data_IF_049902607711
#
_entry.id   IF_049902607711
#
_cell.length_a   1.000
_cell.length_b   1.000
_cell.length_c   1.000
_cell.angle_alpha   90.00
_cell.angle_beta   90.00
_cell.angle_gamma   90.00
#
_symmetry.space_group_name_H-M   'P 1'
#
loop_
_entity.id
_entity.type
_entity.pdbx_description
1 polymer ?
#
# COMPACT_ATOMS: atom_id res chain seq x y z
N UNK A 1 5.89 -18.04 9.61
CA UNK A 1 7.04 -19.28 9.98
C UNK A 1 7.76 -19.02 9.39
N UNK A 2 9.14 -19.70 10.37
CA UNK A 2 10.49 -19.74 9.60
C UNK A 2 10.24 -20.95 9.07
N UNK A 3 11.16 -21.21 7.42
CA UNK A 3 10.98 -22.69 7.42
C UNK A 3 11.92 -23.84 8.22
N UNK A 4 12.14 -24.73 8.32
CA UNK A 4 12.92 -25.53 9.05
C UNK A 4 14.74 -25.83 8.65
N UNK A 5 14.87 -25.11 7.46
CA UNK A 5 16.23 -25.37 6.78
C UNK A 5 16.26 -24.28 5.86
N UNK A 6 17.37 -23.03 6.00
CA UNK A 6 17.90 -21.99 5.18
C UNK A 6 19.00 -22.69 3.87
N UNK A 7 18.89 -24.43 3.86
CA UNK A 7 19.29 -24.18 2.75
C UNK A 7 18.83 -24.40 1.34
N UNK A 8 19.61 -23.29 0.27
CA UNK A 8 18.65 -23.24 -1.13
C UNK A 8 18.05 -24.33 -1.60
N UNK A 9 18.82 -25.97 -1.35
CA UNK A 9 18.54 -27.11 -2.06
C UNK A 9 16.96 -27.55 -1.80
N UNK A 10 16.61 -26.97 -0.15
CA UNK A 10 15.43 -27.48 0.80
C UNK A 10 14.06 -26.64 0.26
N UNK A 11 14.79 -25.61 -0.13
CA UNK A 11 14.08 -23.82 -0.31
C UNK A 11 13.11 -24.29 -2.21
N UNK A 12 14.28 -24.40 -2.48
CA UNK A 12 14.25 -24.88 -4.51
C UNK A 12 13.32 -26.03 -4.25
N UNK A 13 13.39 -27.16 -3.18
CA UNK A 13 12.73 -28.63 -3.43
C UNK A 13 11.02 -28.12 -3.20
N UNK A 14 11.17 -27.26 -2.12
CA UNK A 14 9.72 -26.60 -1.75
C UNK A 14 8.54 -26.23 -2.41
N UNK A 15 9.08 -24.94 -3.34
CA UNK A 15 8.31 -24.41 -4.16
C UNK A 15 8.43 -24.74 -5.34
N UNK A 16 9.23 -26.00 -5.70
CA UNK A 16 8.95 -26.87 -6.62
C UNK A 16 7.38 -27.85 -6.11
N UNK A 17 7.66 -28.44 -5.00
CA UNK A 17 6.80 -29.46 -5.04
C UNK A 17 5.40 -28.69 -5.18
N UNK A 18 5.57 -27.54 -4.28
CA UNK A 18 3.71 -27.01 -4.46
C UNK A 18 3.61 -26.71 -5.63
N UNK A 19 4.89 -26.61 -6.79
CA UNK A 19 4.35 -26.23 -8.31
C UNK A 19 3.76 -26.90 -9.14
N UNK A 20 4.83 -28.01 -9.05
CA UNK A 20 4.20 -29.05 -9.37
C UNK A 20 3.07 -29.99 -9.39
N UNK A 21 2.33 -29.48 -8.02
CA UNK A 21 0.99 -30.39 -7.40
C UNK A 21 -0.23 -29.40 -8.33
N UNK A 22 0.22 -27.75 -8.53
CA UNK A 22 -0.77 -27.04 -9.13
C UNK A 22 -0.47 -27.29 -10.75
N UNK A 23 0.72 -27.92 -11.20
CA UNK A 23 0.79 -28.23 -12.47
C UNK A 23 0.40 -29.31 -12.93
N UNK A 24 -0.13 -30.87 -11.92
CA UNK A 24 -0.44 -31.76 -12.23
C UNK A 24 -2.02 -32.15 -12.78
N UNK A 25 -2.94 -30.94 -11.42
CA UNK A 25 -4.13 -30.78 -12.50
C UNK A 25 -4.13 -29.78 -13.92
N UNK A 26 -3.71 -28.95 -13.44
CA UNK A 26 -4.27 -27.20 -14.61
C UNK A 26 -2.07 -27.40 -15.24
N UNK A 27 -2.00 -27.69 -16.29
CA UNK A 27 -0.73 -27.65 -17.19
C UNK A 27 -0.64 -25.83 -17.24
N UNK A 28 -1.50 -25.60 -17.08
CA UNK A 28 -1.42 -24.01 -17.44
C UNK A 28 -1.14 -22.90 -15.79
N UNK A 29 -1.44 -23.47 -14.87
CA UNK A 29 -1.49 -22.83 -13.91
C UNK A 29 -0.52 -21.59 -13.63
N UNK A 30 -0.27 -20.54 -12.89
CA UNK A 30 0.42 -19.49 -12.43
C UNK A 30 0.33 -19.44 -10.78
N UNK A 31 1.51 -19.33 -9.87
CA UNK A 31 1.38 -19.19 -8.69
C UNK A 31 1.41 -17.79 -8.40
N UNK A 32 0.38 -17.47 -7.82
CA UNK A 32 0.17 -16.15 -7.20
C UNK A 32 0.76 -16.39 -5.85
N UNK A 33 1.68 -15.54 -5.34
CA UNK A 33 2.90 -15.62 -4.14
C UNK A 33 2.44 -14.50 -3.66
N UNK A 34 2.39 -14.21 -2.17
CA UNK A 34 2.67 -13.04 -1.17
C UNK A 34 4.68 -13.01 -1.02
N UNK A 35 5.11 -11.79 -0.84
CA UNK A 35 6.39 -11.61 -0.92
C UNK A 35 6.52 -10.89 0.76
N UNK A 36 5.28 -11.26 1.36
CA UNK A 36 5.67 -11.16 3.08
C UNK A 36 6.40 -11.43 3.55
N UNK A 37 6.48 -12.59 3.40
CA UNK A 37 7.59 -13.21 4.05
C UNK A 37 9.56 -12.74 4.17
N UNK A 38 9.00 -12.42 3.07
CA UNK A 38 11.21 -11.49 2.89
C UNK A 38 11.34 -10.68 3.63
N UNK A 39 9.81 -9.41 4.06
CA UNK A 39 10.52 -8.54 4.59
C UNK A 39 9.80 -8.70 6.30
N UNK A 40 8.98 -10.12 6.24
CA UNK A 40 8.80 -10.41 7.59
C UNK A 40 9.80 -11.18 8.83
N UNK A 41 10.97 -11.43 8.06
CA UNK A 41 11.55 -12.75 8.57
C UNK A 41 13.44 -12.48 7.65
N UNK A 42 13.63 -11.20 7.76
CA UNK A 42 14.72 -10.84 6.98
C UNK A 42 16.05 -11.51 7.64
N UNK A 43 15.97 -11.87 9.13
CA UNK A 43 17.38 -12.84 9.41
C UNK A 43 17.53 -14.41 8.51
N UNK A 44 16.36 -14.82 8.41
CA UNK A 44 16.50 -16.29 7.90
C UNK A 44 16.02 -15.81 6.16
N UNK A 45 15.35 -15.13 5.56
CA UNK A 45 15.05 -14.64 4.55
C UNK A 45 16.63 -13.62 3.26
N UNK A 46 17.79 -14.34 3.74
CA UNK A 46 19.11 -13.71 2.73
C UNK A 46 18.83 -13.94 1.12
N UNK A 47 19.36 -13.13 0.34
CA UNK A 47 19.32 -13.22 -0.96
C UNK A 47 19.55 -14.62 -1.38
N UNK A 48 19.82 -15.52 -0.93
CA UNK A 48 20.30 -17.01 -1.67
C UNK A 48 19.17 -17.74 -1.30
N UNK A 49 18.25 -17.51 -0.38
CA UNK A 49 17.25 -18.48 -0.09
C UNK A 49 16.42 -17.70 -0.56
N UNK A 50 16.03 -16.37 -0.73
CA UNK A 50 14.77 -15.75 -1.78
C UNK A 50 15.02 -16.34 -3.28
N UNK A 51 16.22 -16.21 -3.50
CA UNK A 51 16.20 -16.48 -4.60
C UNK A 51 16.06 -18.24 -5.61
N UNK A 52 16.36 -18.75 -3.99
CA UNK A 52 16.44 -20.48 -4.14
C UNK A 52 14.90 -20.49 -4.19
N UNK A 53 13.85 -19.90 -3.44
CA UNK A 53 12.51 -20.46 -3.46
C UNK A 53 12.13 -19.40 -4.55
N UNK A 54 12.41 -18.21 -5.21
CA UNK A 54 11.68 -17.79 -6.49
C UNK A 54 11.82 -18.90 -7.61
N UNK A 55 13.14 -19.27 -7.65
CA UNK A 55 13.64 -20.32 -8.57
C UNK A 55 13.40 -21.66 -8.80
N UNK A 56 13.05 -22.21 -7.61
CA UNK A 56 12.01 -23.65 -7.54
C UNK A 56 11.02 -23.74 -8.36
N UNK A 57 10.55 -22.47 -9.04
CA UNK A 57 9.20 -22.61 -9.90
C UNK A 57 9.92 -21.74 -11.46
N UNK A 58 9.38 -22.35 -12.15
CA UNK A 58 9.82 -21.32 -13.79
C UNK A 58 9.49 -20.12 -13.73
N UNK A 59 10.62 -19.55 -14.75
CA UNK A 59 10.29 -18.16 -14.66
C UNK A 59 9.21 -17.59 -15.71
N UNK A 60 8.39 -16.68 -15.04
CA UNK A 60 6.82 -16.45 -15.32
C UNK A 60 5.65 -17.28 -15.36
N UNK A 61 6.05 -18.13 -14.44
CA UNK A 61 5.32 -19.10 -13.92
C UNK A 61 4.64 -19.05 -12.60
N UNK A 62 5.95 -17.89 -11.79
CA UNK A 62 5.32 -17.21 -10.21
C UNK A 62 5.07 -15.54 -10.73
N UNK A 63 3.64 -15.16 -10.30
CA UNK A 63 4.05 -13.70 -9.92
C UNK A 63 3.49 -13.81 -8.35
N UNK A 64 4.69 -12.54 -8.06
CA UNK A 64 5.01 -12.40 -6.20
C UNK A 64 3.95 -10.96 -6.25
N UNK A 65 2.93 -11.07 -5.16
CA UNK A 65 3.11 -9.58 -4.33
C UNK A 65 3.67 -8.86 -3.63
N UNK A 66 4.23 -7.85 -4.26
CA UNK A 66 5.25 -7.22 -3.03
C UNK A 66 4.63 -6.24 -2.54
N UNK A 67 4.12 -6.86 -1.30
CA UNK A 67 2.52 -6.79 -0.32
C UNK A 67 2.60 -5.32 0.41
N UNK A 68 3.59 -4.88 0.29
CA UNK A 68 3.90 -3.74 1.12
C UNK A 68 4.63 -2.62 0.30
N UNK A 69 5.07 -2.63 -0.64
CA UNK A 69 5.67 -2.11 -1.70
C UNK A 69 5.85 -0.08 -1.18
N UNK A 70 4.50 0.35 -0.84
CA UNK A 70 4.76 1.78 -0.67
C UNK A 70 5.17 2.04 0.36
N UNK A 71 5.74 1.35 1.40
CA UNK A 71 6.48 1.27 2.63
C UNK A 71 7.82 0.42 2.37
N UNK A 72 7.97 -0.90 2.44
CA UNK A 72 9.00 -2.07 2.16
C UNK A 72 9.18 -2.60 0.85
N UNK A 73 9.53 -1.73 -0.69
CA UNK A 73 9.48 -2.49 -1.91
C UNK A 73 10.69 -3.71 -1.82
N UNK A 74 10.26 -4.87 -1.72
CA UNK A 74 10.98 -5.71 -1.83
C UNK A 74 11.69 -6.01 -3.43
N UNK A 75 10.98 -5.57 -4.40
CA UNK A 75 11.81 -5.43 -5.53
C UNK A 75 12.97 -4.89 -5.85
N UNK A 76 13.32 -4.29 -4.74
CA UNK A 76 14.33 -2.80 -5.01
C UNK A 76 15.43 -3.74 -4.49
N UNK A 77 15.45 -4.60 -3.53
CA UNK A 77 16.70 -5.67 -3.01
C UNK A 77 16.73 -7.13 -3.57
N UNK A 78 15.57 -7.18 -4.08
CA UNK A 78 15.69 -8.66 -5.22
C UNK A 78 16.02 -8.57 -6.01
N UNK A 79 16.28 -7.15 -6.90
CA UNK A 79 16.79 -6.93 -8.36
C UNK A 79 15.29 -7.40 -9.08
N UNK A 80 14.62 -7.18 -9.16
CA UNK A 80 13.42 -7.19 -9.75
C UNK A 80 12.91 -9.09 -9.14
N UNK A 81 12.57 -9.47 -8.30
CA UNK A 81 12.43 -10.72 -7.95
C UNK A 81 13.14 -11.62 -8.46
N UNK A 82 14.68 -11.64 -9.26
CA UNK A 82 15.35 -12.42 -9.69
C UNK A 82 14.78 -13.00 -11.28
N UNK A 83 13.68 -11.97 -11.80
CA UNK A 83 13.51 -12.35 -12.79
C UNK A 83 11.73 -12.92 -12.79
N UNK A 84 11.32 -13.16 -11.61
CA UNK A 84 10.24 -13.55 -11.77
C UNK A 84 9.12 -12.20 -11.82
N UNK A 85 8.18 -12.32 -12.66
CA UNK A 85 7.25 -11.23 -12.38
C UNK A 85 6.61 -10.74 -11.37
N UNK A 86 6.55 -10.02 -10.89
CA UNK A 86 5.52 -9.35 -9.84
C UNK A 86 4.64 -8.03 -10.04
N UNK A 87 4.12 -7.67 -8.71
CA UNK A 87 2.65 -6.86 -9.02
C UNK A 87 3.15 -5.85 -7.48
N UNK A 88 3.06 -4.69 -8.19
CA UNK A 88 3.37 -3.79 -7.07
C UNK A 88 1.86 -3.22 -5.89
N UNK A 89 2.05 -4.08 -4.78
CA UNK A 89 0.56 -3.55 -3.89
C UNK A 89 1.29 -2.43 -2.71
N UNK A 90 -0.12 -1.67 -2.77
CA UNK A 90 -0.41 -0.70 -1.53
C UNK A 90 -1.21 -1.86 -0.42
N UNK A 91 -0.49 -2.02 0.61
CA UNK A 91 -1.26 -2.31 1.72
C UNK A 91 -1.79 -1.46 2.46
N UNK A 92 -1.61 -0.31 2.84
CA UNK A 92 -2.40 0.45 3.34
C UNK A 92 -2.32 0.52 5.01
N UNK A 93 -3.29 -0.73 5.09
CA UNK A 93 -4.04 -0.83 6.44
C UNK A 93 -3.50 -2.23 6.94
N UNK A 94 -3.67 -2.25 8.28
CA UNK A 94 -3.59 -3.30 8.94
C UNK A 94 -4.36 -3.24 9.96
N UNK A 95 -5.20 -4.71 10.10
CA UNK A 95 -6.06 -5.01 11.52
C UNK A 95 -7.32 -4.25 11.33
N UNK A 96 -8.18 -3.84 9.82
CA UNK A 96 -9.30 -3.18 9.55
C UNK A 96 -9.07 -1.81 10.89
N UNK A 97 -7.88 -1.40 10.98
CA UNK A 97 -7.67 -0.04 11.96
C UNK A 97 -8.23 1.30 11.28
N UNK A 98 -9.03 1.98 11.80
CA UNK A 98 -9.75 3.34 11.89
C UNK A 98 -8.47 4.58 12.10
N UNK A 99 -8.17 5.72 11.48
CA UNK A 99 -7.83 7.06 11.49
C UNK A 99 -7.03 7.40 10.55
N UNK A 100 -6.77 8.69 10.27
CA UNK A 100 -6.18 9.27 9.12
C UNK A 100 -4.90 8.37 9.34
N UNK A 101 -4.48 8.52 7.91
CA UNK A 101 -3.12 7.74 7.79
C UNK A 101 -3.13 7.23 6.02
N UNK A 102 -1.78 7.78 5.89
CA UNK A 102 -1.04 7.35 4.11
C UNK A 102 0.44 7.35 4.29
N UNK A 103 0.46 7.36 3.03
CA UNK A 103 1.66 7.62 2.31
C UNK A 103 1.73 8.20 0.96
N UNK A 104 1.14 9.04 0.95
CA UNK A 104 0.73 9.71 -0.66
C UNK A 104 1.42 9.82 -1.81
N UNK A 105 2.95 10.76 -1.03
CA UNK A 105 4.00 10.30 -2.01
C UNK A 105 5.05 9.42 -2.40
N UNK A 106 4.94 8.02 -1.71
CA UNK A 106 5.59 6.65 -1.94
C UNK A 106 4.34 6.10 -2.47
N UNK A 107 3.41 6.64 -2.96
CA UNK A 107 2.18 5.86 -3.03
C UNK A 107 1.93 6.29 -4.76
N UNK A 108 2.22 7.31 -5.05
CA UNK A 108 2.24 8.63 -6.16
C UNK A 108 3.39 7.76 -7.43
N UNK A 109 4.63 8.05 -6.66
CA UNK A 109 6.11 7.52 -6.99
C UNK A 109 6.52 6.22 -7.21
N UNK A 110 5.85 5.38 -6.52
CA UNK A 110 5.88 3.94 -6.14
C UNK A 110 6.07 3.06 -7.65
N UNK A 111 4.45 2.98 -8.31
CA UNK A 111 4.21 2.09 -9.09
C UNK A 111 5.57 3.05 -10.05
N UNK A 112 5.87 3.73 -10.12
CA UNK A 112 6.77 4.55 -11.47
C UNK A 112 8.35 4.38 -11.65
N UNK A 113 8.29 3.92 -10.09
CA UNK A 113 9.79 3.69 -9.94
C UNK A 113 10.70 2.36 -10.22
N UNK A 114 8.54 1.38 -9.71
CA UNK A 114 9.35 0.22 -10.10
C UNK A 114 9.24 -0.42 -11.39
N UNK A 115 8.01 0.43 -12.21
CA UNK A 115 8.70 0.33 -13.52
C UNK A 115 9.46 0.59 -14.45
N UNK A 116 10.15 1.52 -14.04
CA UNK A 116 11.49 1.95 -14.79
C UNK A 116 12.51 1.22 -14.08
N UNK A 117 12.35 0.04 -13.17
CA UNK A 117 13.22 -0.22 -12.30
C UNK A 117 14.18 -0.73 -13.36
N UNK A 118 15.46 -1.01 -12.95
CA UNK A 118 16.23 -1.78 -14.25
C UNK A 118 16.03 -3.17 -14.25
N UNK A 119 15.78 -3.82 -15.47
CA UNK A 119 14.95 -5.28 -15.83
C UNK A 119 13.67 -5.45 -15.12
N UNK A 120 12.68 -4.31 -14.94
CA UNK A 120 11.99 -4.61 -13.93
C UNK A 120 11.30 -5.91 -15.16
N UNK A 121 10.49 -6.43 -14.00
CA UNK A 121 9.67 -7.34 -14.30
C UNK A 121 8.07 -7.41 -13.34
N UNK A 122 7.86 -5.54 -13.10
CA UNK A 122 6.42 -5.25 -13.51
C UNK A 122 5.36 -5.86 -13.97
N UNK A 123 4.27 -6.22 -14.01
CA UNK A 123 3.20 -6.64 -14.35
C UNK A 123 2.15 -5.94 -14.22
N UNK A 124 2.02 -5.40 -13.09
CA UNK A 124 0.29 -4.51 -12.64
C UNK A 124 0.82 -4.08 -11.50
N UNK A 125 -0.08 -3.03 -10.80
CA UNK A 125 -0.45 -2.55 -9.28
C UNK A 125 -1.76 -3.39 -8.92
N UNK A 126 -1.33 -3.36 -7.26
CA UNK A 126 -2.87 -4.03 -6.57
C UNK A 126 -3.15 -3.05 -5.34
N UNK A 127 -4.19 -3.48 -4.87
CA UNK A 127 -4.13 -3.05 -3.10
C UNK A 127 -4.74 -4.54 -2.38
N UNK A 128 -4.35 -4.46 -1.11
CA UNK A 128 -3.88 -5.55 -0.21
C UNK A 128 -3.87 -5.14 0.92
N UNK A 129 -5.19 -4.40 1.26
CA UNK A 129 -5.35 -4.19 2.40
C UNK A 129 -5.87 -5.04 3.49
N UNK A 130 -5.54 -5.11 5.08
CA UNK A 130 -5.96 -5.99 5.81
C UNK A 130 -7.72 -6.01 6.32
N UNK A 131 -7.88 -4.53 5.92
CA UNK A 131 -9.42 -4.51 6.51
C UNK A 131 -9.72 -3.11 5.52
N UNK A 132 -11.16 -2.50 4.78
CA UNK A 132 -11.35 -2.04 3.92
C UNK A 132 -12.34 -0.99 5.06
N UNK A 133 -12.98 -0.14 4.02
CA UNK A 133 -14.06 0.83 4.86
C UNK A 133 -13.44 1.89 5.73
N UNK A 134 -12.31 2.39 5.14
CA UNK A 134 -11.52 3.80 6.17
C UNK A 134 -10.43 4.18 4.55
N UNK A 135 -9.79 5.24 5.19
CA UNK A 135 -9.69 6.39 4.05
C UNK A 135 -9.25 6.15 2.85
N UNK A 136 -10.73 6.06 2.07
CA UNK A 136 -10.80 5.84 1.00
C UNK A 136 -10.16 6.35 -0.27
N UNK A 137 -9.75 7.83 0.05
CA UNK A 137 -8.66 8.64 -1.11
C UNK A 137 -7.50 8.09 -1.06
N UNK A 138 -6.54 7.25 -0.57
CA UNK A 138 -5.65 6.64 -0.03
C UNK A 138 -5.80 5.53 -1.80
N UNK A 139 -6.80 4.96 -1.28
CA UNK A 139 -7.54 4.00 -2.63
C UNK A 139 -7.94 4.86 -3.54
N UNK A 140 -8.68 5.52 -4.18
CA UNK A 140 -9.22 6.07 -5.13
C UNK A 140 -7.78 6.84 -6.03
N UNK A 141 -6.55 6.99 -5.08
CA UNK A 141 -5.40 7.58 -5.57
C UNK A 141 -4.59 6.93 -6.44
N UNK A 142 -4.55 5.22 -5.39
CA UNK A 142 -3.79 4.07 -5.92
C UNK A 142 -4.88 3.59 -7.55
N UNK A 143 -5.77 3.62 -7.58
CA UNK A 143 -6.86 3.03 -8.52
C UNK A 143 -6.39 3.92 -9.33
N UNK A 144 -6.49 5.12 -9.64
CA UNK A 144 -6.41 6.05 -10.38
C UNK A 144 -4.92 5.85 -11.31
N UNK A 145 -3.80 5.60 -10.17
CA UNK A 145 -2.31 5.64 -10.91
C UNK A 145 -2.33 4.39 -12.46
N UNK A 146 -3.13 3.40 -11.76
CA UNK A 146 -3.04 2.06 -12.66
C UNK A 146 -3.56 2.54 -14.41
N UNK A 147 -4.04 3.67 -14.45
CA UNK A 147 -4.41 4.60 -16.12
C UNK A 147 -3.60 5.37 -16.40
N UNK A 148 -2.16 5.43 -15.37
CA UNK A 148 -1.51 6.79 -16.01
C UNK A 148 -0.05 6.34 -15.97
N UNK A 149 0.45 6.97 -16.63
CA UNK A 149 2.03 7.02 -17.39
C UNK A 149 2.74 7.80 -16.45
N UNK A 150 2.25 8.45 -15.70
CA UNK A 150 3.07 9.73 -14.65
C UNK A 150 2.68 9.94 -13.29
N UNK A 151 3.10 9.82 -12.24
CA UNK A 151 2.53 10.71 -11.16
C UNK A 151 1.87 11.81 -10.86
N UNK A 152 1.08 12.07 -10.10
CA UNK A 152 -0.41 13.36 -10.89
C UNK A 152 0.85 14.22 -9.43
N UNK A 153 0.49 15.30 -9.85
CA UNK A 153 0.76 16.53 -8.68
C UNK A 153 -0.17 16.60 -7.53
N UNK A 154 -0.22 16.15 -6.53
CA UNK A 154 -0.64 15.53 -4.99
C UNK A 154 -1.28 16.97 -4.70
N UNK A 155 -1.44 17.62 -4.78
CA UNK A 155 -1.67 19.04 -4.23
C UNK A 155 -3.18 19.71 -5.11
N UNK A 156 -2.65 19.30 -6.05
CA UNK A 156 -3.76 19.51 -7.20
C UNK A 156 -4.91 18.61 -7.68
N UNK A 157 -4.51 17.53 -7.34
CA UNK A 157 -5.32 16.15 -7.25
C UNK A 157 -6.24 16.40 -6.08
N UNK A 158 -5.58 16.32 -4.32
CA UNK A 158 -6.29 16.21 -3.31
C UNK A 158 -7.68 17.45 -3.25
N UNK A 159 -7.27 18.80 -4.16
CA UNK A 159 -7.95 19.71 -4.19
C UNK A 159 -8.79 19.26 -5.14
N UNK A 160 -8.88 18.73 -6.58
CA UNK A 160 -9.48 17.82 -7.11
C UNK A 160 -10.91 16.95 -6.75
N UNK A 161 -9.98 16.31 -5.66
CA UNK A 161 -10.55 15.04 -4.92
C UNK A 161 -11.86 15.69 -4.10
N UNK A 162 -11.54 16.53 -3.30
CA UNK A 162 -12.18 17.43 -2.75
C UNK A 162 -13.70 17.99 -3.15
N UNK A 163 -13.71 18.54 -4.53
CA UNK A 163 -14.21 19.36 -4.93
C UNK A 163 -15.46 17.73 -5.87
N UNK A 164 -15.24 17.65 -6.20
CA UNK A 164 -15.59 15.72 -6.37
C UNK A 164 -16.58 15.07 -5.79
N UNK A 165 -15.55 14.93 -5.02
CA UNK A 165 -16.37 14.04 -3.41
C UNK A 165 -17.75 14.76 -2.27
N UNK A 166 -17.07 16.25 -2.42
CA UNK A 166 -18.73 17.21 -2.09
C UNK A 166 -19.51 17.35 -2.95
N UNK A 167 -19.17 18.03 -4.32
CA UNK A 167 -19.58 18.69 -5.34
C UNK A 167 -19.69 19.67 -5.41
N UNK A 168 -18.98 20.85 -4.49
CA UNK A 168 -18.34 22.00 -3.91
C UNK A 168 -17.18 22.23 -4.53
N UNK A 169 -17.23 23.64 -4.94
CA UNK A 169 -15.83 24.56 -5.26
C UNK A 169 -15.39 25.27 -4.14
N UNK A 170 -16.02 25.09 -3.11
CA UNK A 170 -15.20 26.49 -1.65
C UNK A 170 -13.90 26.24 -1.57
N UNK A 171 -13.04 26.86 -1.66
CA UNK A 171 -11.77 27.10 -1.28
C UNK A 171 -11.15 26.02 0.35
N UNK A 172 -12.40 26.58 1.15
CA UNK A 172 -12.05 25.89 2.31
C UNK A 172 -11.71 24.52 1.98
N UNK A 173 -12.99 23.65 1.51
CA UNK A 173 -12.27 22.05 1.93
C UNK A 173 -11.25 21.67 1.00
N UNK A 174 -11.10 22.62 -0.49
CA UNK A 174 -9.80 22.58 -1.12
C UNK A 174 -8.65 22.39 -0.31
N UNK A 175 -8.48 23.43 0.55
CA UNK A 175 -7.67 24.07 1.27
C UNK A 175 -7.46 23.15 2.59
N UNK A 176 -8.37 22.72 3.12
CA UNK A 176 -8.20 21.27 4.05
C UNK A 176 -7.84 19.93 3.41
N UNK A 177 -7.96 19.56 2.66
CA UNK A 177 -7.69 18.57 2.00
C UNK A 177 -6.20 18.36 1.24
N UNK A 178 -5.81 19.52 1.12
CA UNK A 178 -4.06 20.13 0.76
C UNK A 178 -3.23 19.36 2.07
N UNK A 179 -4.15 20.55 3.21
CA UNK A 179 -3.54 20.16 4.49
C UNK A 179 -2.89 18.85 5.18
N UNK A 180 -4.45 17.94 4.84
CA UNK A 180 -4.44 16.55 4.91
C UNK A 180 -3.63 15.69 4.27
N UNK A 181 -3.41 15.91 2.98
CA UNK A 181 -2.32 15.45 2.08
C UNK A 181 -0.81 15.85 2.43
N UNK A 182 -0.84 16.73 2.82
CA UNK A 182 0.64 17.05 3.35
C UNK A 182 1.46 16.91 4.84
N UNK A 183 0.41 16.34 5.64
CA UNK A 183 0.23 16.19 6.83
C UNK A 183 0.00 14.23 7.27
N UNK A 184 -1.38 14.16 7.51
CA UNK A 184 -1.68 12.66 8.21
C UNK A 184 -1.41 11.77 6.82
N UNK A 185 -1.84 12.29 5.68
CA UNK A 185 -1.66 11.17 4.35
C UNK A 185 -0.25 11.12 4.12
N UNK A 186 0.66 11.80 4.45
CA UNK A 186 2.23 11.92 4.13
C UNK A 186 2.88 11.31 5.62
N UNK A 187 2.77 10.38 5.93
CA UNK A 187 4.29 9.42 6.44
C UNK A 187 5.25 9.39 5.87
N UNK A 188 6.21 10.10 6.17
CA UNK A 188 7.19 9.59 5.46
C UNK A 188 8.51 8.69 6.66
N UNK A 189 8.15 7.89 7.66
CA UNK A 189 8.53 7.44 8.75
C UNK A 189 9.18 5.95 8.11
N UNK A 190 9.96 5.53 8.14
CA UNK A 190 10.50 4.58 7.55
C UNK A 190 9.77 3.59 8.52
N UNK A 191 9.79 2.51 7.48
CA UNK A 191 9.15 1.14 8.16
C UNK A 191 7.89 1.30 9.11
N UNK A 192 7.27 1.90 8.74
CA UNK A 192 6.05 2.77 9.39
C UNK A 192 5.17 1.69 9.35
N UNK A 193 4.45 1.36 10.14
CA UNK A 193 3.15 -0.03 9.81
C UNK A 193 1.94 0.53 10.70
N UNK A 194 0.93 1.03 9.84
CA UNK A 194 -0.27 1.56 10.42
C UNK A 194 -1.35 0.68 11.43
N UNK A 195 -1.14 0.31 12.29
CA UNK A 195 -1.75 -0.55 13.26
C UNK A 195 -2.42 -0.05 14.32
N UNK A 196 -2.52 1.68 14.25
CA UNK A 196 -3.55 2.53 15.10
C UNK A 196 -2.87 2.12 16.43
N UNK A 197 -1.71 3.02 16.91
CA UNK A 197 -1.03 3.43 18.14
C UNK A 197 -1.57 4.03 19.41
N UNK A 198 -2.87 4.60 18.38
CA UNK A 198 -3.44 5.67 19.34
C UNK A 198 -3.67 5.30 20.90
N UNK A 199 -3.63 6.39 21.98
CA UNK A 199 -3.97 6.03 23.34
C UNK A 199 -5.76 5.35 23.53
N UNK A 200 -6.40 6.05 22.61
CA UNK A 200 -7.51 5.48 22.64
C UNK A 200 -8.30 4.33 22.33
N UNK A 201 -7.44 3.42 21.66
CA UNK A 201 -7.78 2.07 21.27
C UNK A 201 -6.60 1.15 21.59
N UNK A 202 -5.68 1.64 22.60
CA UNK A 202 -4.50 0.54 23.61
C UNK A 202 -5.13 0.63 24.91
N UNK A 203 -4.64 -0.31 25.40
CA UNK A 203 -4.67 -0.95 26.82
C UNK A 203 -4.32 0.47 27.50
N UNK A 204 -4.51 1.34 28.42
CA UNK A 204 -3.96 1.96 29.36
C UNK A 204 -2.58 1.67 29.86
N UNK A 205 -1.59 2.53 29.93
CA UNK A 205 -0.31 2.19 30.96
C UNK A 205 0.47 3.37 31.02
N UNK A 206 1.56 3.98 31.76
CA UNK A 206 2.30 4.87 31.70
C UNK A 206 3.31 5.05 30.59
N UNK A 207 3.26 3.38 30.17
CA UNK A 207 4.74 3.85 29.29
C UNK A 207 3.94 3.72 27.39
N UNK A 208 3.09 4.64 27.47
CA UNK A 208 2.39 4.93 25.66
C UNK A 208 3.29 5.61 25.20
N UNK A 209 3.70 5.35 24.02
CA UNK A 209 4.20 6.56 22.97
C UNK A 209 2.66 6.95 22.02
N UNK A 210 2.89 8.42 22.09
CA UNK A 210 2.35 9.32 21.68
C UNK A 210 2.11 9.88 20.55
N UNK A 211 3.79 9.66 20.33
CA UNK A 211 4.04 10.39 18.41
C UNK A 211 3.76 10.11 17.46
N UNK A 212 3.56 10.67 16.59
CA UNK A 212 3.22 10.82 15.48
C UNK A 212 3.96 11.77 14.31
N UNK A 213 3.33 11.28 12.89
CA UNK A 213 4.54 11.64 12.07
C UNK A 213 3.89 12.97 11.55
N UNK A 214 3.20 13.96 11.78
CA UNK A 214 3.22 14.85 11.07
C UNK A 214 2.56 16.31 12.59
N UNK A 215 2.25 17.61 12.17
CA UNK A 215 2.09 18.42 12.74
C UNK A 215 0.52 18.40 13.31
N UNK A 216 0.17 18.20 14.14
CA UNK A 216 -1.28 18.87 14.86
C UNK A 216 -2.25 19.38 14.65
N UNK A 217 -1.56 20.59 14.58
CA UNK A 217 -1.43 21.99 13.90
C UNK A 217 -2.53 22.12 12.13
N UNK A 218 -1.68 20.89 11.31
CA UNK A 218 -2.17 20.97 10.26
C UNK A 218 -3.28 20.04 10.34
N UNK A 219 -3.77 18.81 11.40
CA UNK A 219 -5.05 17.89 11.19
C UNK A 219 -6.02 19.74 11.78
N UNK A 220 -6.01 19.98 12.54
CA UNK A 220 -7.11 21.11 13.58
C UNK A 220 -7.02 21.73 12.46
N UNK A 221 -6.09 22.71 11.54
CA UNK A 221 -6.51 23.27 11.17
C UNK A 221 -7.62 22.99 10.05
N UNK A 222 -7.19 21.79 9.09
CA UNK A 222 -7.98 21.51 8.26
C UNK A 222 -9.44 20.66 9.07
N UNK A 223 -9.38 20.78 9.93
CA UNK A 223 -11.11 20.63 10.51
C UNK A 223 -11.77 21.41 10.61
N UNK A 224 -11.08 22.60 11.31
CA UNK A 224 -11.71 24.06 11.35
C UNK A 224 -12.14 24.70 10.23
N UNK A 225 -11.50 24.37 8.74
CA UNK A 225 -12.00 24.48 7.31
C UNK A 225 -13.04 23.72 7.33
N UNK A 226 -13.37 22.41 7.37
CA UNK A 226 -14.37 21.78 6.69
C UNK A 226 -15.32 21.86 7.75
N UNK A 227 -15.20 22.46 9.21
CA UNK A 227 -16.93 22.70 9.91
C UNK A 227 -16.91 23.95 9.22
N UNK A 228 -16.47 24.79 8.99
CA UNK A 228 -16.89 26.45 8.39
C UNK A 228 -17.47 26.34 7.20
N UNK A 229 -17.18 24.84 6.18
CA UNK A 229 -17.46 24.50 4.91
C UNK A 229 -18.75 23.97 5.22
N UNK A 230 -19.01 23.28 6.29
CA UNK A 230 -19.66 22.43 6.58
C UNK A 230 -21.48 22.76 6.41
N UNK A 231 -22.18 24.31 7.20
CA UNK A 231 -23.23 24.71 6.26
C UNK A 231 -24.28 24.54 5.31
N UNK A 232 -23.61 24.72 4.44
CA UNK A 232 -23.83 25.02 2.98
C UNK A 232 -23.26 23.15 1.91
N UNK A 233 -23.48 22.05 3.02
CA UNK A 233 -23.09 20.97 3.06
C UNK A 233 -24.26 19.93 3.54
N UNK A 234 -24.81 20.20 4.50
CA UNK A 234 -25.47 19.33 5.05
C UNK A 234 -26.48 18.72 4.48
N UNK A 235 -27.26 18.97 3.82
CA UNK A 235 -27.77 17.96 2.58
C UNK A 235 -26.58 16.94 1.88
N UNK A 236 -26.08 16.94 1.73
CA UNK A 236 -25.16 15.90 1.41
C UNK A 236 -24.64 14.81 1.93
N UNK A 237 -25.17 13.63 1.34
CA UNK A 237 -24.33 12.36 2.08
C UNK A 237 -23.44 12.18 0.89
N UNK A 238 -22.25 11.87 1.67
CA UNK A 238 -21.18 10.67 1.18
C UNK A 238 -20.74 9.43 0.57
N UNK A 239 -22.39 9.07 0.97
CA UNK A 239 -22.48 7.88 0.99
C UNK A 239 -22.16 7.47 -0.69
N UNK A 240 -21.06 6.33 -1.34
CA UNK A 240 -20.52 5.97 -2.16
C UNK A 240 -21.77 4.98 -3.03
N UNK A 241 -21.55 6.26 -4.51
CA UNK A 241 -22.22 5.65 -6.11
C UNK A 241 -23.59 5.56 -5.78
N UNK A 242 -23.91 7.14 -6.39
CA UNK A 242 -25.00 7.68 -7.43
C UNK A 242 -23.88 7.58 -8.55
N UNK A 243 -23.86 6.39 -9.41
CA UNK A 243 -23.51 6.39 -10.89
C UNK A 243 -24.67 6.26 -11.45
N UNK A 244 -25.24 7.57 -11.82
CA UNK A 244 -26.03 7.81 -12.75
C UNK A 244 -26.09 7.54 -14.79
N UNK A 245 -26.69 6.41 -14.46
CA UNK A 245 -25.99 5.91 -15.99
C UNK A 245 -25.81 6.72 -17.21
#
# INVERSE_FOLDING_TARGET
MTPPSSDPTYLSAVSRSVFASMTAVDPQAIWLMQGWLFFSDTAFWKPAQIQALLHGVPLGRMIVLDLFAETEPIFSYTKSFYGQPFIWCMLQNFGGNSGFFGTVESINSGPFKALHFPNSTLVGIGMTPEGIEQNPVTYELMSELAWRKEPVNLSKWASLYAVRRYGSTQENLTAAWRLLFASVYNCTVPHYRNHNHSPLVHRPSFHMNTAIWYDPADLYKAWKLIIEAAPSLMSKELSGTTLSM
#
